data_IF_946519104457
#
_entry.id   IF_946519104457
#
_cell.length_a   1.000
_cell.length_b   1.000
_cell.length_c   1.000
_cell.angle_alpha   90.00
_cell.angle_beta   90.00
_cell.angle_gamma   90.00
#
_symmetry.space_group_name_H-M   'P 1'
#
loop_
_entity.id
_entity.type
_entity.pdbx_description
1 polymer ?
#
# COMPACT_ATOMS: atom_id res chain seq x y z
N UNK A 1 -30.00 -9.90 -21.03
CA UNK A 1 -30.20 -8.72 -19.30
C UNK A 1 -28.97 -8.26 -18.98
N UNK A 2 -28.69 -7.21 -19.49
CA UNK A 2 -27.52 -6.60 -18.99
C UNK A 2 -27.77 -6.12 -17.54
N UNK A 3 -27.28 -6.46 -16.53
CA UNK A 3 -27.25 -5.71 -15.22
C UNK A 3 -26.82 -4.50 -15.06
N UNK A 4 -27.13 -3.36 -14.51
CA UNK A 4 -26.42 -2.25 -14.08
C UNK A 4 -24.55 -3.04 -13.86
N UNK A 5 -23.63 -2.54 -15.20
CA UNK A 5 -22.38 -2.82 -14.87
C UNK A 5 -21.77 -1.71 -13.73
N UNK A 6 -20.70 -1.98 -12.89
CA UNK A 6 -20.32 -1.08 -11.96
C UNK A 6 -20.70 0.05 -11.90
N UNK A 7 -21.07 1.25 -11.99
CA UNK A 7 -21.35 2.80 -11.21
C UNK A 7 -20.82 2.56 -10.46
N UNK A 8 -19.04 3.23 -10.69
CA UNK A 8 -18.31 2.99 -9.83
C UNK A 8 -18.71 3.76 -8.39
N UNK A 9 -19.30 2.94 -7.67
CA UNK A 9 -19.61 3.08 -5.68
C UNK A 9 -18.80 3.84 -5.71
N UNK A 10 -19.43 5.55 -5.24
CA UNK A 10 -17.88 6.77 -4.60
C UNK A 10 -18.72 6.18 -3.43
N UNK A 11 -17.58 5.19 -2.73
CA UNK A 11 -18.20 5.04 -1.55
C UNK A 11 -16.57 4.64 -0.74
N UNK A 12 -16.82 4.67 0.70
CA UNK A 12 -15.66 4.48 1.64
C UNK A 12 -16.36 3.56 2.64
N UNK A 13 -15.45 2.52 2.59
CA UNK A 13 -15.74 1.38 3.82
C UNK A 13 -15.01 1.03 5.12
N UNK A 14 -15.46 1.37 6.06
CA UNK A 14 -14.72 0.98 7.66
C UNK A 14 -14.32 -0.17 7.88
N UNK A 15 -13.12 -0.44 7.75
CA UNK A 15 -12.63 -1.48 8.02
C UNK A 15 -12.19 -2.20 9.01
N UNK A 16 -12.27 -1.29 10.02
CA UNK A 16 -12.27 -1.51 11.49
C UNK A 16 -12.55 -0.10 11.96
N UNK A 17 -12.60 0.00 13.91
CA UNK A 17 -13.56 1.09 14.54
C UNK A 17 -14.72 1.02 14.46
N UNK A 18 -15.51 2.42 15.37
CA UNK A 18 -16.34 2.75 15.19
C UNK A 18 -16.63 4.33 15.07
N UNK A 19 -16.67 5.07 13.98
CA UNK A 19 -16.28 6.72 14.00
C UNK A 19 -17.69 6.93 14.19
N UNK A 20 -17.69 8.43 14.90
CA UNK A 20 -18.37 9.07 14.79
C UNK A 20 -19.26 10.06 14.11
N UNK A 21 -20.68 10.58 14.17
CA UNK A 21 -20.82 11.15 13.53
C UNK A 21 -20.07 12.73 12.75
N UNK A 22 -18.95 13.21 13.58
CA UNK A 22 -18.33 14.24 13.55
C UNK A 22 -17.13 13.30 12.71
N UNK A 23 -16.54 12.39 12.80
CA UNK A 23 -15.19 11.60 12.42
C UNK A 23 -15.87 11.75 10.58
N UNK A 24 -16.96 11.26 10.36
CA UNK A 24 -17.38 10.98 8.72
C UNK A 24 -18.02 11.89 8.29
N UNK A 25 -18.18 13.34 8.52
CA UNK A 25 -18.41 14.28 8.82
C UNK A 25 -17.35 14.98 8.11
N UNK A 26 -16.10 15.18 8.86
CA UNK A 26 -14.89 15.54 8.60
C UNK A 26 -14.13 14.62 7.41
N UNK A 27 -14.42 13.74 7.27
CA UNK A 27 -13.78 12.60 6.11
C UNK A 27 -14.64 13.34 5.10
N UNK A 28 -15.99 13.59 4.75
CA UNK A 28 -16.70 13.53 3.94
C UNK A 28 -16.08 15.06 3.52
N UNK A 29 -16.20 16.36 4.27
CA UNK A 29 -15.26 17.14 3.72
C UNK A 29 -14.07 17.37 3.07
N UNK A 30 -13.37 16.90 4.01
CA UNK A 30 -11.77 16.10 3.38
C UNK A 30 -12.28 16.16 1.54
N UNK A 31 -12.32 15.09 1.96
CA UNK A 31 -13.18 14.28 -0.02
C UNK A 31 -13.44 15.43 -0.94
N UNK A 32 -14.45 16.23 -0.20
CA UNK A 32 -15.43 16.47 -1.17
C UNK A 32 -14.31 18.42 -1.47
N UNK A 33 -13.28 18.94 -0.79
CA UNK A 33 -12.53 19.47 -1.04
C UNK A 33 -11.27 18.96 -1.90
N UNK A 34 -11.02 17.83 -2.20
CA UNK A 34 -10.38 17.19 -2.60
C UNK A 34 -10.59 16.90 -4.28
N UNK A 35 -11.47 16.49 -4.12
CA UNK A 35 -12.54 16.52 -5.57
C UNK A 35 -12.40 17.65 -6.34
N UNK A 36 -13.05 18.82 -5.59
CA UNK A 36 -13.07 20.43 -5.82
C UNK A 36 -11.53 20.61 -6.39
N UNK A 37 -10.90 20.84 -5.69
CA UNK A 37 -9.08 21.21 -5.94
C UNK A 37 -9.07 20.06 -7.27
N UNK A 38 -9.41 18.81 -7.15
CA UNK A 38 -8.62 17.70 -8.47
C UNK A 38 -9.84 18.78 -10.13
N UNK A 39 -10.66 19.10 -9.66
CA UNK A 39 -11.56 19.80 -10.92
C UNK A 39 -11.63 21.07 -11.45
N UNK A 40 -10.84 21.54 -10.56
CA UNK A 40 -10.35 23.09 -10.77
C UNK A 40 -9.50 23.45 -11.63
N UNK A 41 -8.40 22.41 -12.25
CA UNK A 41 -7.11 22.47 -12.98
C UNK A 41 -6.31 22.30 -12.15
N UNK A 42 -5.29 20.67 -12.44
CA UNK A 42 -4.27 20.58 -11.29
C UNK A 42 -2.76 21.73 -11.04
N UNK A 43 -2.64 21.67 -9.85
CA UNK A 43 -1.32 22.12 -9.79
C UNK A 43 -0.63 20.52 -10.30
N UNK A 44 1.22 21.10 -10.94
CA UNK A 44 1.56 20.04 -11.51
C UNK A 44 1.68 18.84 -10.54
N UNK A 45 1.40 18.14 -10.75
CA UNK A 45 1.40 16.80 -10.21
C UNK A 45 2.70 16.66 -9.63
N UNK A 46 2.99 16.80 -8.37
CA UNK A 46 4.42 15.73 -7.81
C UNK A 46 4.65 14.82 -7.82
N UNK A 47 5.81 14.27 -8.19
CA UNK A 47 5.94 13.23 -8.55
C UNK A 47 5.69 12.27 -7.44
N UNK A 48 5.05 10.98 -7.70
CA UNK A 48 4.84 9.98 -7.07
C UNK A 48 6.07 9.59 -5.60
N UNK A 49 5.95 9.93 -4.75
CA UNK A 49 7.10 9.87 -3.81
C UNK A 49 7.10 8.14 -3.58
N UNK A 50 7.84 7.62 -4.56
CA UNK A 50 7.63 6.51 -4.44
C UNK A 50 9.09 6.01 -3.02
N UNK A 51 8.13 5.47 -2.03
CA UNK A 51 8.41 4.56 -0.71
C UNK A 51 10.05 4.07 -1.29
N UNK A 52 11.10 4.18 -0.81
CA UNK A 52 12.25 3.72 -0.49
C UNK A 52 12.76 2.50 -0.46
N UNK A 53 11.64 1.48 -0.25
CA UNK A 53 11.94 0.41 0.52
C UNK A 53 12.37 -0.27 -0.42
N UNK A 54 13.85 -0.47 -0.23
CA UNK A 54 14.93 -1.10 -1.48
C UNK A 54 14.86 -2.88 0.03
N UNK A 55 14.35 -3.25 -0.63
CA UNK A 55 15.01 -4.98 0.02
C UNK A 55 16.67 -4.91 -0.11
N UNK A 56 17.15 -5.20 1.24
CA UNK A 56 18.53 -5.78 0.99
C UNK A 56 18.43 -6.96 0.66
N UNK A 57 19.20 -6.74 -0.79
CA UNK A 57 19.41 -8.27 -1.37
C UNK A 57 20.40 -9.26 -0.09
N UNK A 58 19.82 -10.35 0.38
CA UNK A 58 20.89 -11.08 1.25
C UNK A 58 22.31 -11.84 0.26
N UNK A 59 22.87 -10.89 1.19
CA UNK A 59 24.82 -11.25 0.22
C UNK A 59 24.85 -12.67 0.44
N UNK A 60 24.38 -13.36 0.82
CA UNK A 60 24.40 -15.14 1.31
C UNK A 60 23.41 -16.14 0.95
N UNK A 61 23.88 -16.46 0.11
CA UNK A 61 23.23 -18.36 -0.63
C UNK A 61 22.21 -18.91 0.40
N UNK A 62 21.18 -18.67 0.67
CA UNK A 62 19.98 -19.43 1.38
C UNK A 62 21.00 -20.68 1.74
N UNK A 63 21.01 -20.60 3.13
CA UNK A 63 21.71 -21.77 4.25
C UNK A 63 20.63 -23.25 4.83
N UNK A 64 20.93 -24.01 3.35
CA UNK A 64 19.75 -25.13 3.80
C UNK A 64 19.93 -25.44 5.46
N UNK A 65 18.85 -25.91 6.34
CA UNK A 65 18.68 -26.47 7.09
C UNK A 65 19.49 -27.37 7.92
N UNK A 66 19.80 -28.61 7.04
CA UNK A 66 20.42 -29.78 6.88
C UNK A 66 21.72 -29.60 6.85
N UNK A 67 22.61 -29.00 6.17
CA UNK A 67 23.79 -28.60 6.14
C UNK A 67 25.16 -28.42 7.52
N UNK A 68 24.57 -28.50 8.53
CA UNK A 68 25.28 -28.75 9.72
C UNK A 68 26.77 -29.98 10.08
N UNK A 69 27.02 -30.76 8.93
CA UNK A 69 27.93 -31.48 9.12
C UNK A 69 28.84 -31.60 7.81
N UNK A 70 29.79 -30.91 7.79
CA UNK A 70 30.96 -31.11 7.47
C UNK A 70 32.04 -30.17 7.42
N UNK A 71 32.63 -29.87 8.58
CA UNK A 71 33.60 -31.14 9.15
C UNK A 71 34.68 -31.13 8.44
N UNK A 72 35.29 -30.47 9.21
CA UNK A 72 36.74 -30.50 8.04
C UNK A 72 37.34 -32.14 8.19
N UNK A 73 38.03 -32.03 7.12
CA UNK A 73 38.90 -33.40 6.78
C UNK A 73 39.96 -32.85 5.44
N UNK A 74 40.89 -32.44 5.62
CA UNK A 74 41.62 -32.42 3.99
C UNK A 74 43.08 -31.48 3.95
N UNK A 75 44.12 -31.80 5.44
CA UNK A 75 45.58 -31.58 5.50
C UNK A 75 46.25 -31.02 4.04
N UNK A 76 46.68 -30.29 3.82
CA UNK A 76 48.15 -30.19 3.30
C UNK A 76 49.25 -30.04 4.39
#
# INVERSE_FOLDING_TARGET
MSGPGPEAATGFRIVRGRPTEADLAALTAVLLSRLAAAAHGAEPAEPPRTAGWRRPEPTFPHRDPRGWRAGGAGRN
#
